data_IF_650945708741
#
_entry.id   IF_650945708741
#
_cell.length_a   1.000
_cell.length_b   1.000
_cell.length_c   1.000
_cell.angle_alpha   90.00
_cell.angle_beta   90.00
_cell.angle_gamma   90.00
#
_symmetry.space_group_name_H-M   'P 1'
#
loop_
_entity.id
_entity.type
_entity.pdbx_description
1 polymer ?
#
# COMPACT_ATOMS: atom_id res chain seq x y z
N UNK A 1 2.71 1.88 10.82
CA UNK A 1 4.00 3.01 11.77
C UNK A 1 4.60 3.50 10.75
N UNK A 2 5.55 2.56 10.19
CA UNK A 2 6.46 3.00 9.30
C UNK A 2 6.68 4.11 8.34
N UNK A 3 5.30 3.56 7.65
CA UNK A 3 4.85 3.62 6.13
C UNK A 3 4.33 5.11 6.65
N UNK A 4 3.61 5.72 8.13
CA UNK A 4 2.97 6.76 7.99
C UNK A 4 4.10 7.53 8.42
N UNK A 5 5.19 7.31 9.19
CA UNK A 5 6.18 8.39 9.87
C UNK A 5 7.15 8.61 8.71
N UNK A 6 7.47 7.56 7.73
CA UNK A 6 8.35 8.13 6.64
C UNK A 6 7.75 8.95 5.36
N UNK A 7 6.41 8.87 5.16
CA UNK A 7 5.58 9.07 4.05
C UNK A 7 4.99 10.27 4.51
N UNK A 8 4.91 10.26 6.04
CA UNK A 8 3.89 11.82 6.68
C UNK A 8 2.73 11.86 5.49
N UNK A 9 1.75 10.74 5.64
CA UNK A 9 0.69 10.09 5.56
C UNK A 9 -0.37 9.57 6.47
N UNK A 10 -1.08 9.06 6.32
CA UNK A 10 -2.19 8.32 7.76
C UNK A 10 -1.87 6.81 6.63
N UNK A 11 -1.63 5.42 7.43
CA UNK A 11 -2.19 4.31 7.14
C UNK A 11 -2.64 3.66 7.80
N UNK A 12 -3.27 2.76 7.14
CA UNK A 12 -4.66 1.97 7.77
C UNK A 12 -4.30 0.38 7.36
N UNK A 13 -4.36 0.08 8.44
CA UNK A 13 -4.49 -1.63 8.57
C UNK A 13 -5.71 -1.93 8.43
N UNK A 14 -6.18 -3.14 7.04
CA UNK A 14 -7.65 -3.51 6.74
C UNK A 14 -7.71 -4.88 7.43
N UNK A 15 -8.33 -5.46 8.62
CA UNK A 15 -8.14 -6.71 8.77
C UNK A 15 -9.30 -7.33 8.72
N UNK A 16 -9.34 -8.45 7.82
CA UNK A 16 -10.54 -9.78 8.40
C UNK A 16 -11.40 -9.85 9.63
N UNK A 17 -12.48 -9.65 9.43
CA UNK A 17 -13.60 -10.27 11.01
C UNK A 17 -12.56 -11.47 11.80
N UNK A 18 -12.25 -12.18 11.01
CA UNK A 18 -11.50 -14.00 11.33
C UNK A 18 -10.37 -13.81 11.84
N UNK A 19 -9.92 -12.42 11.13
CA UNK A 19 -8.48 -12.25 11.72
C UNK A 19 -8.65 -11.84 12.65
N UNK A 20 -9.41 -10.97 13.23
CA UNK A 20 -9.36 -10.12 14.60
C UNK A 20 -9.86 -11.25 15.84
N UNK A 21 -10.67 -12.24 15.18
CA UNK A 21 -10.94 -13.19 16.29
C UNK A 21 -10.41 -14.74 16.48
N UNK A 22 -9.49 -14.67 15.13
CA UNK A 22 -8.08 -15.89 15.47
C UNK A 22 -7.35 -15.91 16.61
N UNK A 23 -7.28 -17.66 17.31
CA UNK A 23 -5.98 -17.40 17.69
C UNK A 23 -4.99 -18.03 17.43
N UNK A 24 -4.01 -18.13 17.34
CA UNK A 24 -2.94 -18.56 17.04
C UNK A 24 -1.71 -18.48 17.51
N UNK A 25 -0.78 -19.35 17.98
CA UNK A 25 0.68 -19.19 18.24
C UNK A 25 1.49 -17.98 17.50
N UNK A 26 2.05 -17.11 18.12
CA UNK A 26 2.53 -15.63 17.41
C UNK A 26 3.86 -15.88 18.42
N UNK A 27 4.68 -15.67 17.30
CA UNK A 27 6.66 -15.58 18.06
C UNK A 27 6.62 -14.15 17.77
N UNK A 28 6.53 -13.37 19.38
CA UNK A 28 6.88 -12.32 18.81
C UNK A 28 8.48 -11.48 18.55
N UNK A 29 8.78 -10.97 17.75
CA UNK A 29 9.67 -10.24 17.41
C UNK A 29 10.25 -9.08 18.80
N UNK A 30 11.82 -9.41 18.91
CA UNK A 30 12.90 -8.68 20.10
C UNK A 30 12.61 -7.20 19.23
N UNK A 31 12.57 -6.38 20.38
CA UNK A 31 12.40 -5.05 20.21
C UNK A 31 13.51 -4.55 19.20
N UNK A 32 14.93 -5.09 19.55
CA UNK A 32 15.75 -4.86 18.29
C UNK A 32 16.01 -5.69 16.94
N UNK A 33 15.16 -6.36 16.60
CA UNK A 33 14.51 -7.13 15.44
C UNK A 33 13.48 -6.18 15.01
N UNK A 34 13.04 -5.19 15.32
CA UNK A 34 12.21 -4.27 14.96
C UNK A 34 13.02 -2.90 14.03
N UNK A 35 13.23 -2.72 12.75
CA UNK A 35 13.32 -1.65 11.92
C UNK A 35 12.04 -0.74 12.40
N UNK A 36 12.52 0.27 13.06
CA UNK A 36 11.81 1.68 13.34
C UNK A 36 12.12 2.95 12.24
N UNK A 37 11.67 3.23 11.56
CA UNK A 37 11.76 4.50 10.78
C UNK A 37 11.17 5.64 11.69
N UNK A 38 12.55 7.08 11.86
CA UNK A 38 11.94 7.77 12.13
C UNK A 38 11.64 9.24 11.29
N UNK A 39 10.43 9.89 11.56
CA UNK A 39 9.95 10.76 10.59
C UNK A 39 10.56 11.97 10.61
N UNK A 40 10.79 12.65 8.98
CA UNK A 40 12.09 13.35 8.66
C UNK A 40 11.92 14.65 9.59
N UNK A 41 12.86 15.34 10.19
CA UNK A 41 12.40 15.95 11.47
C UNK A 41 13.23 17.29 10.30
N UNK A 42 12.73 18.78 11.05
CA UNK A 42 13.63 20.17 9.81
C UNK A 42 14.76 20.37 10.07
N UNK A 43 15.52 20.72 9.68
CA UNK A 43 16.53 21.36 9.76
C UNK A 43 17.10 22.97 10.28
N UNK A 44 15.82 23.49 9.35
CA UNK A 44 15.71 25.12 9.80
C UNK A 44 15.70 25.27 10.66
N UNK A 45 15.87 26.78 11.69
CA UNK A 45 15.82 27.37 12.62
C UNK A 45 14.07 27.42 12.39
N UNK A 46 14.04 27.60 13.96
CA UNK A 46 12.01 27.45 14.29
C UNK A 46 11.30 28.43 13.76
N UNK A 47 12.11 29.87 12.80
CA UNK A 47 11.67 31.09 12.50
C UNK A 47 11.51 30.89 11.12
N UNK A 48 11.93 30.02 10.60
CA UNK A 48 12.05 30.03 8.87
C UNK A 48 11.24 28.46 8.40
N UNK A 49 10.83 27.61 9.52
CA UNK A 49 10.05 26.49 9.32
C UNK A 49 9.05 26.76 8.79
N UNK A 50 8.52 26.26 7.80
CA UNK A 50 7.58 26.17 6.86
C UNK A 50 7.21 24.94 7.26
N UNK A 51 5.86 24.14 7.55
CA UNK A 51 5.38 22.88 7.95
C UNK A 51 5.28 21.91 7.06
N UNK A 52 4.61 22.55 5.75
CA UNK A 52 4.06 22.09 4.39
C UNK A 52 5.24 22.40 3.06
N UNK A 53 6.13 22.67 3.57
CA UNK A 53 7.32 22.74 2.45
C UNK A 53 8.00 21.55 2.15
N UNK A 54 7.60 20.96 0.75
CA UNK A 54 8.29 19.64 0.69
C UNK A 54 10.41 19.75 0.60
N UNK A 55 10.80 18.62 0.86
CA UNK A 55 11.99 19.09 -0.17
C UNK A 55 11.66 18.27 -1.41
N UNK A 56 13.12 17.66 -2.13
CA UNK A 56 12.77 17.15 -3.61
C UNK A 56 12.38 15.89 -3.19
N UNK A 57 12.18 14.83 -2.16
CA UNK A 57 11.04 13.66 -2.09
C UNK A 57 9.54 14.52 -1.92
N UNK A 58 9.12 15.63 -1.80
CA UNK A 58 7.72 15.58 -1.71
C UNK A 58 7.40 15.40 -0.20
N UNK A 59 8.15 15.25 0.68
CA UNK A 59 8.11 14.70 1.73
C UNK A 59 8.54 16.01 3.00
N UNK A 60 7.39 16.91 3.26
CA UNK A 60 7.79 17.77 4.22
C UNK A 60 8.53 17.66 5.74
N UNK A 61 9.42 18.31 6.24
CA UNK A 61 9.83 17.67 7.39
C UNK A 61 8.96 18.06 8.73
N UNK A 62 8.56 17.25 9.85
CA UNK A 62 7.77 17.77 10.56
C UNK A 62 8.40 17.91 11.87
N UNK A 63 8.40 18.59 12.19
CA UNK A 63 8.61 19.18 13.85
C UNK A 63 8.26 18.34 14.88
N UNK A 64 8.39 17.69 16.02
CA UNK A 64 7.45 17.52 17.13
C UNK A 64 6.89 18.71 17.94
N UNK A 65 6.17 18.69 18.64
CA UNK A 65 6.08 19.19 20.13
C UNK A 65 6.80 19.25 20.86
N UNK A 66 7.38 20.22 21.46
CA UNK A 66 8.41 20.18 22.65
C UNK A 66 9.53 21.17 22.00
N UNK A 67 9.73 20.72 20.91
CA UNK A 67 11.09 20.78 19.99
C UNK A 67 11.52 22.57 19.78
N UNK A 68 10.28 23.54 20.08
CA UNK A 68 10.56 25.02 20.12
C UNK A 68 10.09 25.34 18.95
N UNK A 69 9.10 24.43 18.15
CA UNK A 69 8.92 24.95 16.57
C UNK A 69 7.27 25.73 16.88
N UNK A 70 6.86 26.69 16.09
CA UNK A 70 5.80 27.36 16.52
C UNK A 70 4.88 27.31 14.75
N UNK A 71 3.90 26.58 14.59
CA UNK A 71 3.57 26.40 13.07
C UNK A 71 1.94 26.18 13.55
N UNK A 72 1.28 26.28 12.25
CA UNK A 72 -0.45 26.37 11.99
C UNK A 72 -0.16 25.15 11.39
N UNK A 73 -1.28 24.43 11.97
CA UNK A 73 -1.74 22.83 11.13
C UNK A 73 -3.03 23.07 10.81
N UNK A 74 -3.92 22.68 9.61
CA UNK A 74 -5.37 22.57 9.29
C UNK A 74 -5.21 21.59 8.29
N UNK A 75 -6.62 21.06 8.13
CA UNK A 75 -7.23 19.92 7.20
C UNK A 75 -7.92 20.61 5.94
N UNK A 76 -7.89 22.18 5.70
CA UNK A 76 -8.44 22.83 4.69
C UNK A 76 -6.93 23.00 3.86
N UNK A 77 -7.51 23.37 2.31
CA UNK A 77 -6.35 23.88 1.72
C UNK A 77 -5.58 24.88 2.10
N UNK A 78 -4.17 25.09 2.15
CA UNK A 78 -3.27 25.78 2.81
C UNK A 78 -2.16 25.58 1.94
N UNK A 79 -1.34 26.51 2.37
CA UNK A 79 -0.24 26.92 1.55
C UNK A 79 1.07 26.19 2.19
N UNK A 80 2.59 26.35 2.43
CA UNK A 80 3.41 25.77 2.70
C UNK A 80 3.72 26.28 4.22
N UNK A 81 3.08 27.18 4.80
CA UNK A 81 3.56 27.48 6.33
C UNK A 81 2.10 27.15 6.90
N UNK A 82 0.94 26.59 6.25
CA UNK A 82 0.19 25.74 6.95
C UNK A 82 -1.19 27.07 7.02
N UNK A 83 -1.19 28.41 6.76
CA UNK A 83 -2.19 29.31 6.58
C UNK A 83 -3.19 28.53 5.49
N UNK A 84 -4.70 28.67 6.11
CA UNK A 84 -5.55 28.56 5.03
C UNK A 84 -5.57 29.39 3.62
N UNK A 85 -6.14 28.94 2.52
CA UNK A 85 -5.93 29.36 1.22
C UNK A 85 -7.12 28.64 0.44
N UNK A 86 -8.38 28.80 0.70
CA UNK A 86 -9.41 28.27 0.99
C UNK A 86 -10.15 28.65 -0.74
N UNK A 87 -9.70 29.62 -1.18
CA UNK A 87 -10.20 30.47 -2.25
C UNK A 87 -9.00 31.08 -3.40
N UNK A 88 -8.15 29.68 -3.00
CA UNK A 88 -6.96 30.04 -3.99
C UNK A 88 -7.04 28.47 -4.92
N UNK A 89 -7.60 28.50 -6.11
CA UNK A 89 -7.19 27.27 -7.07
C UNK A 89 -6.10 26.83 -7.28
N UNK A 90 -4.84 27.67 -7.40
CA UNK A 90 -3.47 27.55 -7.98
C UNK A 90 -2.90 26.47 -6.21
N UNK A 91 -3.56 27.00 -4.91
CA UNK A 91 -3.09 26.54 -4.13
C UNK A 91 -3.57 25.17 -3.67
N UNK A 92 -4.77 25.07 -3.89
CA UNK A 92 -5.21 23.64 -4.00
C UNK A 92 -4.81 22.62 -4.93
N UNK A 93 -4.48 23.41 -6.13
CA UNK A 93 -3.82 22.37 -7.33
C UNK A 93 -2.61 22.04 -7.02
N UNK A 94 -1.45 22.66 -6.49
CA UNK A 94 0.03 22.32 -5.63
C UNK A 94 -0.18 21.87 -4.36
N UNK A 95 -1.23 21.74 -3.80
CA UNK A 95 -1.66 20.72 -3.10
C UNK A 95 -2.11 19.23 -3.24
N UNK A 96 -2.41 19.42 -3.92
CA UNK A 96 -3.68 18.04 -4.10
C UNK A 96 -2.42 17.52 -5.23
N UNK A 97 -1.75 17.93 -6.32
CA UNK A 97 -0.70 17.51 -6.78
C UNK A 97 0.43 16.62 -6.02
N UNK A 98 1.15 17.47 -5.45
CA UNK A 98 2.27 17.17 -4.18
C UNK A 98 1.77 15.57 -3.68
N UNK A 99 0.18 16.20 -3.10
CA UNK A 99 -0.02 14.51 -1.78
C UNK A 99 0.27 13.49 -2.61
N UNK A 100 -1.04 13.32 -3.95
CA UNK A 100 -0.43 12.67 -4.93
C UNK A 100 0.65 12.26 -5.22
N UNK A 101 1.56 13.04 -6.00
CA UNK A 101 2.85 12.49 -6.57
C UNK A 101 3.91 12.14 -5.56
N UNK A 102 3.95 12.24 -4.21
CA UNK A 102 4.37 12.00 -3.07
C UNK A 102 4.29 10.27 -3.34
N UNK A 103 2.83 9.88 -2.82
CA UNK A 103 2.68 8.88 -3.14
C UNK A 103 3.56 7.87 -4.20
N UNK A 104 3.15 8.46 -5.75
CA UNK A 104 3.07 7.68 -6.88
C UNK A 104 5.23 7.76 -6.71
N UNK A 105 5.56 8.57 -7.15
CA UNK A 105 6.64 8.63 -6.72
C UNK A 105 7.97 7.49 -5.57
N UNK A 106 6.97 7.54 -4.62
CA UNK A 106 7.76 6.64 -3.43
C UNK A 106 6.95 5.23 -3.78
N UNK A 107 6.01 4.88 -4.39
CA UNK A 107 5.44 3.24 -4.73
C UNK A 107 6.21 2.18 -4.70
N UNK A 108 7.60 1.99 -5.47
CA UNK A 108 8.17 1.35 -4.92
C UNK A 108 8.81 0.62 -3.67
N UNK A 109 8.58 1.68 -2.69
CA UNK A 109 8.89 1.88 -1.13
C UNK A 109 7.89 1.19 -0.32
N UNK A 110 6.54 1.60 -0.98
CA UNK A 110 5.55 1.76 -0.11
C UNK A 110 4.82 -0.42 -0.44
N UNK A 111 5.08 -0.47 -2.02
CA UNK A 111 4.17 -1.77 -2.17
C UNK A 111 4.90 -2.73 -1.79
N UNK A 112 4.10 -3.70 -1.43
CA UNK A 112 4.82 -5.01 -0.95
C UNK A 112 3.86 -5.81 -1.51
N UNK A 113 4.21 -7.05 -2.24
CA UNK A 113 4.08 -8.42 -2.66
C UNK A 113 4.37 -9.43 -2.04
N UNK A 114 3.79 -10.36 -1.97
CA UNK A 114 4.58 -12.34 -1.60
C UNK A 114 3.95 -12.92 -3.31
N UNK A 115 5.21 -13.34 -3.96
CA UNK A 115 5.48 -13.94 -4.96
C UNK A 115 5.43 -15.58 -4.42
N UNK A 116 4.88 -16.79 -4.72
CA UNK A 116 5.28 -17.90 -4.49
C UNK A 116 4.63 -18.92 -5.51
N UNK A 117 5.97 -19.33 -5.94
CA UNK A 117 5.94 -20.49 -7.30
C UNK A 117 5.58 -20.05 -8.81
N UNK A 118 6.07 -18.75 -9.01
CA UNK A 118 5.20 -17.81 -10.37
C UNK A 118 6.50 -18.16 -11.41
N UNK A 119 7.83 -18.58 -10.63
CA UNK A 119 8.65 -18.87 -11.78
C UNK A 119 8.44 -19.85 -12.97
N UNK A 120 7.56 -20.87 -12.63
CA UNK A 120 7.03 -21.42 -13.78
C UNK A 120 5.73 -21.71 -13.83
N UNK A 121 5.03 -21.12 -13.38
CA UNK A 121 3.29 -20.77 -13.19
C UNK A 121 2.70 -20.60 -14.53
N UNK A 122 1.66 -21.27 -14.87
CA UNK A 122 0.70 -21.04 -16.45
C UNK A 122 0.07 -20.21 -16.42
N UNK A 123 -0.54 -20.64 -14.76
CA UNK A 123 -1.81 -19.72 -13.97
C UNK A 123 -1.40 -19.52 -12.39
N UNK A 124 -2.07 -17.86 -12.29
CA UNK A 124 -1.69 -16.85 -11.06
C UNK A 124 -2.49 -17.08 -10.36
N UNK A 125 -2.86 -17.07 -9.39
CA UNK A 125 -4.17 -16.97 -8.04
C UNK A 125 -3.74 -15.48 -7.48
N UNK A 126 -4.41 -14.54 -7.53
CA UNK A 126 -4.15 -13.34 -6.89
C UNK A 126 -5.17 -12.78 -5.77
N UNK A 127 -4.39 -12.50 -4.41
CA UNK A 127 -5.56 -12.36 -2.97
C UNK A 127 -4.54 -12.00 -2.36
N UNK A 128 -5.55 -11.30 -1.26
CA UNK A 128 -5.04 -10.66 -0.04
C UNK A 128 -5.55 -10.93 0.97
N UNK A 129 -5.41 -10.21 2.23
CA UNK A 129 -5.96 -10.68 3.62
C UNK A 129 -5.86 -12.35 4.17
N UNK A 130 -7.32 -12.55 4.71
CA UNK A 130 -7.79 -13.97 5.19
C UNK A 130 -7.59 -15.11 3.97
N UNK A 131 -8.00 -14.00 2.75
CA UNK A 131 -7.97 -15.29 1.51
C UNK A 131 -6.69 -15.52 0.67
N UNK A 132 -5.62 -15.36 0.88
CA UNK A 132 -4.52 -15.33 0.66
C UNK A 132 -3.87 -17.08 1.05
N UNK A 133 -3.85 -17.30 2.29
CA UNK A 133 -4.29 -18.24 3.22
C UNK A 133 -4.99 -19.31 2.47
N UNK A 134 -5.55 -19.26 2.22
CA UNK A 134 -6.73 -20.26 1.46
C UNK A 134 -5.80 -20.61 0.23
N UNK A 135 -5.80 -19.49 -0.66
CA UNK A 135 -5.12 -19.57 -1.86
C UNK A 135 -3.89 -20.11 -1.87
N UNK A 136 -3.14 -19.86 -1.07
CA UNK A 136 -1.91 -20.76 -0.76
C UNK A 136 -1.99 -21.98 -0.43
N UNK A 137 -2.86 -22.25 0.37
CA UNK A 137 -3.44 -23.68 0.43
C UNK A 137 -3.97 -24.71 -0.72
N UNK A 138 -4.25 -23.25 -1.47
CA UNK A 138 -5.17 -24.69 -2.91
C UNK A 138 -3.90 -24.45 -3.82
N UNK A 139 -3.30 -23.42 -3.99
CA UNK A 139 -1.98 -23.29 -4.86
C UNK A 139 -1.19 -24.72 -5.04
N UNK A 140 -0.79 -25.27 -3.53
CA UNK A 140 0.01 -26.23 -2.90
C UNK A 140 -0.86 -27.28 -3.58
N UNK A 141 -1.95 -27.84 -3.19
CA UNK A 141 -2.62 -28.69 -3.53
C UNK A 141 -2.99 -29.07 -5.08
N UNK A 142 -2.96 -27.77 -6.08
CA UNK A 142 -2.89 -28.02 -6.97
C UNK A 142 -1.80 -28.50 -7.72
N UNK A 143 -0.16 -28.03 -6.78
CA UNK A 143 1.14 -28.05 -7.19
C UNK A 143 0.90 -29.66 -7.32
N UNK A 144 0.84 -30.72 -6.36
CA UNK A 144 1.34 -31.23 -6.14
C UNK A 144 0.33 -32.28 -6.91
N UNK A 145 -0.75 -32.55 -7.61
CA UNK A 145 -1.36 -32.37 -8.77
C UNK A 145 -0.55 -32.28 -10.38
N UNK A 146 0.12 -31.92 -10.03
CA UNK A 146 1.32 -31.35 -11.22
C UNK A 146 0.62 -30.02 -12.13
N UNK A 147 -0.26 -29.76 -11.31
CA UNK A 147 -0.34 -28.23 -12.03
C UNK A 147 0.37 -27.23 -11.80
N UNK A 148 0.85 -26.18 -12.96
CA UNK A 148 2.09 -24.91 -12.79
C UNK A 148 1.10 -24.09 -12.25
N UNK A 149 1.06 -23.32 -11.07
CA UNK A 149 0.09 -22.38 -10.59
C UNK A 149 0.82 -22.34 -9.48
N UNK A 150 0.63 -20.73 -9.54
CA UNK A 150 1.38 -19.28 -8.28
C UNK A 150 0.47 -19.14 -7.58
N UNK A 151 0.90 -18.01 -6.60
CA UNK A 151 0.33 -16.90 -5.85
C UNK A 151 1.02 -15.89 -6.18
N UNK A 152 0.32 -14.59 -6.41
CA UNK A 152 0.51 -13.49 -5.96
C UNK A 152 -0.55 -12.92 -5.02
N UNK A 153 0.33 -12.38 -3.67
CA UNK A 153 -0.65 -12.20 -2.43
C UNK A 153 -0.17 -10.55 -2.37
N UNK A 154 -0.68 -9.56 -2.59
CA UNK A 154 -1.22 -8.33 -2.05
C UNK A 154 -0.72 -8.04 -0.43
N UNK A 155 0.01 -7.41 -0.40
CA UNK A 155 0.30 -6.83 1.27
C UNK A 155 -0.45 -5.76 0.88
N UNK A 156 0.17 -5.03 0.19
CA UNK A 156 -0.22 -3.56 0.20
C UNK A 156 -1.45 -3.32 -1.15
N UNK A 157 -2.63 -2.83 -0.22
CA UNK A 157 -3.68 -2.83 -1.54
C UNK A 157 -3.84 -1.23 -2.17
N UNK A 158 -3.46 -0.42 -1.28
CA UNK A 158 -2.85 1.19 -2.08
C UNK A 158 -1.80 1.59 -1.61
N UNK A 159 -1.24 1.98 -2.53
CA UNK A 159 -1.19 2.20 -4.25
C UNK A 159 -1.19 1.03 -4.74
N UNK A 160 -1.81 0.88 -5.33
CA UNK A 160 -2.11 -0.82 -6.39
C UNK A 160 -0.77 -1.37 -6.48
N UNK A 161 -0.61 -2.58 -6.67
CA UNK A 161 0.63 -3.19 -6.97
C UNK A 161 0.67 -3.47 -8.58
N UNK A 162 0.26 -2.21 -9.41
CA UNK A 162 0.64 -2.19 -10.27
C UNK A 162 1.85 -3.23 -11.36
N UNK A 163 3.29 -2.51 -11.55
CA UNK A 163 3.72 -3.32 -12.27
C UNK A 163 4.06 -4.76 -12.23
N UNK A 164 3.79 -5.14 -10.45
CA UNK A 164 3.90 -6.54 -10.07
C UNK A 164 2.55 -7.17 -10.92
N UNK A 165 1.37 -6.97 -10.99
CA UNK A 165 0.50 -7.18 -11.70
C UNK A 165 0.49 -7.51 -12.96
N UNK A 166 1.65 -6.53 -13.86
CA UNK A 166 1.62 -6.22 -15.36
C UNK A 166 2.76 -7.47 -15.26
N UNK A 167 3.89 -7.31 -14.65
CA UNK A 167 4.81 -8.82 -14.99
C UNK A 167 4.03 -9.99 -14.96
N UNK A 168 3.35 -10.26 -13.59
CA UNK A 168 2.56 -11.60 -13.51
C UNK A 168 2.05 -11.76 -15.09
N UNK A 169 0.87 -10.99 -15.35
CA UNK A 169 0.12 -11.12 -16.51
C UNK A 169 0.81 -11.43 -17.73
N UNK A 170 2.28 -10.68 -17.84
CA UNK A 170 2.90 -11.04 -18.92
C UNK A 170 3.19 -12.69 -19.32
N UNK A 171 3.67 -13.31 -18.03
CA UNK A 171 4.01 -14.36 -17.81
C UNK A 171 3.27 -15.68 -17.65
N UNK A 172 2.13 -15.39 -17.32
CA UNK A 172 1.17 -16.48 -17.30
C UNK A 172 -0.07 -16.33 -18.52
N UNK A 173 -0.64 -17.88 -18.42
CA UNK A 173 -1.82 -17.42 -19.38
C UNK A 173 -3.16 -17.38 -18.49
N UNK A 174 -2.93 -17.10 -17.44
CA UNK A 174 -4.43 -17.07 -16.66
C UNK A 174 -4.08 -16.71 -15.58
N UNK A 175 -4.82 -15.83 -14.98
CA UNK A 175 -4.89 -15.10 -13.65
C UNK A 175 -6.14 -15.67 -12.61
N UNK A 176 -6.21 -16.08 -11.45
CA UNK A 176 -7.64 -15.80 -10.89
C UNK A 176 -7.86 -15.17 -10.02
N UNK A 177 -8.64 -13.92 -9.90
CA UNK A 177 -8.22 -13.26 -8.84
C UNK A 177 -9.41 -13.50 -7.73
N UNK A 178 -8.86 -14.36 -6.10
CA UNK A 178 -9.72 -14.22 -5.20
C UNK A 178 -10.26 -13.66 -4.32
N UNK A 179 -11.26 -13.46 -4.30
CA UNK A 179 -11.91 -12.11 -3.16
C UNK A 179 -13.09 -12.18 -2.54
N UNK A 180 -13.45 -12.02 -1.08
CA UNK A 180 -14.56 -12.64 -0.49
C UNK A 180 -15.61 -10.52 -0.51
N UNK A 181 -15.71 -10.65 -1.74
CA UNK A 181 -16.67 -9.26 -2.17
C UNK A 181 -17.05 -9.77 -3.41
N UNK A 182 -17.35 -8.14 -3.89
CA UNK A 182 -18.17 -8.08 -5.55
C UNK A 182 -17.49 -7.86 -6.46
N UNK A 183 -15.99 -7.68 -6.12
CA UNK A 183 -15.25 -7.26 -7.13
C UNK A 183 -14.67 -5.72 -6.61
N UNK A 184 -13.30 -5.67 -5.90
CA UNK A 184 -12.78 -4.57 -5.50
C UNK A 184 -11.36 -4.50 -6.76
N UNK A 185 -10.62 -5.92 -6.22
CA UNK A 185 -9.27 -5.88 -6.48
C UNK A 185 -9.06 -6.21 -7.94
N UNK A 186 -10.01 -7.21 -8.52
CA UNK A 186 -10.33 -7.43 -9.68
C UNK A 186 -10.33 -6.24 -10.56
N UNK A 187 -10.89 -5.52 -10.57
CA UNK A 187 -10.96 -4.37 -11.48
C UNK A 187 -9.74 -3.69 -11.86
N UNK A 188 -8.64 -3.37 -10.58
CA UNK A 188 -7.82 -3.04 -10.83
C UNK A 188 -6.32 -3.98 -11.60
N UNK A 189 -6.74 -5.52 -11.17
CA UNK A 189 -6.22 -6.19 -11.85
C UNK A 189 -6.71 -6.37 -13.58
N UNK A 190 -7.67 -5.97 -14.33
CA UNK A 190 -8.58 -6.03 -15.50
C UNK A 190 -7.49 -4.65 -16.03
N UNK A 191 -7.24 -3.65 -15.01
CA UNK A 191 -6.95 -2.67 -15.97
C UNK A 191 -5.39 -2.94 -15.94
N UNK A 192 -4.88 -3.72 -15.70
CA UNK A 192 -3.15 -3.78 -15.76
C UNK A 192 -3.00 -5.05 -16.51
N UNK A 193 -3.88 -6.19 -17.01
CA UNK A 193 -4.42 -7.24 -17.40
C UNK A 193 -4.84 -7.89 -18.80
N UNK A 194 -4.69 -8.56 -19.46
CA UNK A 194 -5.33 -8.51 -20.79
C UNK A 194 -6.76 -9.15 -20.27
N UNK A 195 -8.16 -9.30 -19.64
CA UNK A 195 -9.40 -9.11 -19.23
C UNK A 195 -9.76 -11.00 -20.07
N UNK A 196 -9.56 -11.34 -20.77
CA UNK A 196 -9.46 -12.22 -21.27
C UNK A 196 -8.73 -13.83 -20.50
N UNK A 197 -7.85 -12.76 -19.67
CA UNK A 197 -6.77 -14.08 -18.99
C UNK A 197 -7.29 -14.13 -17.74
N UNK A 198 -8.17 -12.75 -17.24
CA UNK A 198 -8.50 -12.48 -15.64
C UNK A 198 -9.85 -13.26 -15.43
N UNK A 199 -9.96 -14.22 -14.20
CA UNK A 199 -11.49 -15.14 -13.95
C UNK A 199 -11.46 -14.18 -12.23
N UNK A 200 -12.49 -13.92 -12.20
CA UNK A 200 -12.99 -13.68 -11.04
C UNK A 200 -13.68 -14.66 -10.02
N UNK A 201 -12.66 -14.98 -8.54
CA UNK A 201 -13.27 -16.21 -8.06
C UNK A 201 -13.93 -14.90 -6.71
N UNK A 202 -15.44 -15.24 -6.80
CA UNK A 202 -16.43 -14.25 -5.51
C UNK A 202 -16.86 -15.28 -4.68
N UNK A 203 -16.47 -14.90 -3.58
CA UNK A 203 -17.86 -16.06 -2.45
C UNK A 203 -17.82 -14.42 -1.21
N UNK A 204 -19.40 -14.49 -1.17
CA UNK A 204 -19.42 -13.79 0.10
C UNK A 204 -19.90 -14.19 1.56
N UNK A 205 -18.93 -14.57 1.85
CA UNK A 205 -19.25 -15.32 3.11
C UNK A 205 -18.48 -16.22 3.26
N UNK A 206 -18.56 -17.18 4.50
CA UNK A 206 -17.73 -18.46 4.92
C UNK A 206 -18.45 -19.69 4.43
#
# INVERSE_FOLDING_TARGET
FNVSEEFRCPAFIMADEIVGHLRERLNISKPEDINLIERKKPRQLPQSYAPFRPDEDLIPPMACFGEGYRFYATGLTHDETGHPQTDSAEEQTKLVQRLCDKIRGNRDRIVRVERTMLDDAKACVIAYGSVARSALAAVNRARRQGLKVGLLRLITLWPFAEKEVEEVADEVDWIIVAEMNCGQIVREVERRADHRKVTFLSRLGE
#
